data_IF_512621157387
#
_entry.id   IF_512621157387
#
_cell.length_a   1.000
_cell.length_b   1.000
_cell.length_c   1.000
_cell.angle_alpha   90.00
_cell.angle_beta   90.00
_cell.angle_gamma   90.00
#
_symmetry.space_group_name_H-M   'P 1'
#
loop_
_entity.id
_entity.type
_entity.pdbx_description
1 polymer ?
#
# COMPACT_ATOMS: atom_id res chain seq x y z
N UNK A 1 -3.62 -13.16 3.24
CA UNK A 1 -4.75 -13.08 4.15
C UNK A 1 -6.05 -12.68 3.23
N UNK A 2 -7.18 -13.14 3.44
CA UNK A 2 -7.88 -12.96 2.95
C UNK A 2 -8.81 -10.90 3.15
N UNK A 3 -9.82 -10.82 2.53
CA UNK A 3 -10.27 -9.03 2.73
C UNK A 3 -10.89 -9.24 3.97
N UNK A 4 -11.67 -10.10 4.59
CA UNK A 4 -12.15 -10.23 5.70
C UNK A 4 -11.23 -9.87 6.68
N UNK A 5 -9.81 -10.73 6.56
CA UNK A 5 -9.14 -10.08 7.50
C UNK A 5 -8.51 -8.24 7.65
N UNK A 6 -8.60 -7.81 6.11
CA UNK A 6 -7.95 -6.86 6.18
C UNK A 6 -9.22 -5.86 6.44
N UNK A 7 -10.35 -6.12 6.34
CA UNK A 7 -11.44 -5.32 6.83
C UNK A 7 -11.60 -5.29 8.25
N UNK A 8 -10.81 -6.08 9.05
CA UNK A 8 -11.52 -6.08 10.52
C UNK A 8 -9.61 -5.10 11.20
N UNK A 9 -9.08 -5.06 10.33
CA UNK A 9 -7.61 -4.50 10.02
C UNK A 9 -8.31 -2.76 10.53
N UNK A 10 -8.66 -2.65 9.18
CA UNK A 10 -9.12 -1.24 9.08
C UNK A 10 -10.26 -0.90 10.20
N UNK A 11 -10.88 -1.62 10.45
CA UNK A 11 -12.02 -1.14 11.61
C UNK A 11 -11.56 -1.63 12.90
N UNK A 12 -10.25 -2.03 13.32
CA UNK A 12 -9.95 -1.79 14.42
C UNK A 12 -9.49 -0.74 15.36
N UNK A 13 -9.96 -0.78 16.22
CA UNK A 13 -9.96 0.98 16.91
C UNK A 13 -8.73 1.01 17.52
N UNK A 14 -8.07 1.74 17.34
CA UNK A 14 -6.40 2.11 18.04
C UNK A 14 -6.28 3.68 18.27
N UNK A 15 -7.31 4.54 18.61
CA UNK A 15 -7.76 5.70 19.54
C UNK A 15 -6.09 6.10 20.03
N UNK A 16 -6.25 5.01 20.77
CA UNK A 16 -5.36 4.63 22.17
C UNK A 16 -3.02 4.67 21.72
N UNK A 17 -3.37 4.64 20.83
CA UNK A 17 -2.10 4.33 20.12
C UNK A 17 -1.75 4.87 18.57
N UNK A 18 -1.49 5.87 18.28
CA UNK A 18 -0.90 6.65 17.24
C UNK A 18 -0.26 5.50 16.32
N UNK A 19 0.50 5.32 17.01
CA UNK A 19 2.09 4.58 16.41
C UNK A 19 1.11 3.11 16.09
N UNK A 20 0.77 2.58 16.47
CA UNK A 20 -0.31 1.39 15.88
C UNK A 20 -0.96 1.17 14.81
N UNK A 21 -1.66 3.13 15.03
CA UNK A 21 -2.64 3.08 14.09
C UNK A 21 -2.08 3.48 12.80
N UNK A 22 -0.93 4.42 13.03
CA UNK A 22 -0.39 4.07 11.41
C UNK A 22 0.63 3.33 11.06
N UNK A 23 0.86 2.13 11.65
CA UNK A 23 1.24 1.06 11.26
C UNK A 23 0.05 0.00 10.20
N UNK A 24 -0.89 0.40 11.08
CA UNK A 24 -1.97 -0.41 10.67
C UNK A 24 -2.28 0.00 9.21
N UNK A 25 -2.70 1.56 9.37
CA UNK A 25 -3.15 2.67 8.15
C UNK A 25 -1.96 2.29 7.21
N UNK A 26 -0.81 2.18 6.94
CA UNK A 26 0.52 1.73 6.41
C UNK A 26 0.21 0.62 5.77
N UNK A 27 -0.79 -0.53 6.43
CA UNK A 27 -0.33 -1.58 6.06
C UNK A 27 -1.89 -1.76 5.20
N UNK A 28 -2.87 -1.26 5.25
CA UNK A 28 -3.94 -1.22 4.62
C UNK A 28 -4.07 -0.29 3.83
N UNK A 29 -3.03 0.56 3.25
CA UNK A 29 -2.86 1.58 2.39
C UNK A 29 -2.01 0.68 1.50
N UNK A 30 -0.73 -0.28 1.93
CA UNK A 30 0.25 -1.13 1.01
C UNK A 30 -1.02 -1.90 0.25
N UNK A 31 -1.80 -2.35 1.05
CA UNK A 31 -3.13 -3.48 0.32
C UNK A 31 -3.65 -3.15 -0.83
N UNK A 32 -4.57 -1.54 -0.52
CA UNK A 32 -5.16 -0.88 -1.39
C UNK A 32 -4.60 -0.31 -2.95
N UNK A 33 -3.53 -0.17 -2.32
CA UNK A 33 -2.19 0.49 -3.43
C UNK A 33 -1.57 -0.52 -4.22
N UNK A 34 -2.30 -1.96 -4.67
CA UNK A 34 -2.14 -2.46 -4.86
C UNK A 34 -0.92 -4.20 -4.90
N UNK A 35 -0.69 -3.57 -3.47
CA UNK A 35 0.30 -4.12 -2.72
C UNK A 35 1.94 -3.06 -2.83
N UNK A 36 1.78 -2.12 -2.68
CA UNK A 36 3.04 -1.09 -2.95
C UNK A 36 3.80 -1.42 -1.22
N UNK A 37 5.04 -1.62 -2.32
CA UNK A 37 6.44 -2.15 -1.06
C UNK A 37 6.33 -1.14 0.26
N UNK A 38 6.56 -1.37 1.31
CA UNK A 38 7.23 -0.43 2.53
C UNK A 38 8.61 0.13 1.61
N UNK A 39 9.08 0.33 1.31
CA UNK A 39 10.06 1.29 0.84
C UNK A 39 9.79 2.24 -0.25
N UNK A 40 9.01 1.61 -1.32
CA UNK A 40 8.11 2.88 -1.87
C UNK A 40 7.42 3.41 -1.36
N UNK A 41 6.36 3.41 -0.34
CA UNK A 41 5.28 3.91 0.77
C UNK A 41 6.27 5.16 1.75
N UNK A 42 7.70 4.12 1.96
CA UNK A 42 9.08 5.29 2.93
C UNK A 42 9.40 6.38 1.46
N UNK A 43 9.74 6.46 0.68
CA UNK A 43 10.04 7.46 -0.23
C UNK A 43 8.82 7.67 -0.87
N UNK A 44 7.44 7.72 -1.29
CA UNK A 44 6.31 8.60 -1.34
C UNK A 44 6.55 9.68 -0.76
N UNK A 45 6.61 10.57 -1.95
CA UNK A 45 6.58 12.05 -1.61
C UNK A 45 5.00 12.87 -1.75
N UNK A 46 4.59 13.26 -1.46
CA UNK A 46 3.00 14.55 -1.89
C UNK A 46 3.07 14.94 -2.97
N UNK A 47 3.92 15.22 -3.75
CA UNK A 47 4.27 15.35 -5.11
C UNK A 47 3.28 14.36 -6.29
N UNK A 48 3.85 13.15 -5.84
CA UNK A 48 3.30 11.88 -6.42
C UNK A 48 1.68 11.60 -5.94
N UNK A 49 1.36 12.64 -5.60
CA UNK A 49 -0.83 12.48 -5.56
C UNK A 49 -0.57 13.76 -5.43
N UNK A 50 -1.91 13.48 -6.63
CA UNK A 50 -3.13 14.61 -7.10
C UNK A 50 -4.04 14.53 -6.49
N UNK A 51 -5.43 14.78 -7.32
CA UNK A 51 -6.55 14.40 -6.74
C UNK A 51 -7.32 13.22 -7.49
N UNK A 52 -6.59 12.54 -8.04
CA UNK A 52 -7.06 11.33 -9.13
C UNK A 52 -6.94 10.21 -8.70
N UNK A 53 -4.76 10.45 -8.75
CA UNK A 53 -4.21 9.85 -9.08
C UNK A 53 -2.54 9.53 -7.88
N UNK A 54 -2.12 8.44 -7.75
CA UNK A 54 -0.82 8.23 -6.99
C UNK A 54 0.07 7.78 -8.45
N UNK A 55 1.53 8.23 -8.78
CA UNK A 55 2.15 7.96 -9.71
C UNK A 55 3.68 8.14 -8.72
N UNK A 56 4.27 6.94 -8.99
CA UNK A 56 5.61 7.44 -8.26
C UNK A 56 6.86 5.75 -9.12
N UNK A 57 7.72 6.28 -9.06
CA UNK A 57 8.64 5.17 -9.31
C UNK A 57 9.26 4.10 -8.49
N UNK A 58 9.13 2.44 -8.56
CA UNK A 58 9.01 1.88 -8.06
C UNK A 58 10.67 1.26 -7.40
N UNK A 59 10.75 1.56 -6.12
CA UNK A 59 12.22 1.53 -6.12
C UNK A 59 13.14 0.18 -6.62
N UNK A 60 12.42 -0.90 -6.90
CA UNK A 60 12.82 -2.20 -7.18
C UNK A 60 13.48 -2.48 -8.27
N UNK A 61 12.77 -1.87 -9.38
CA UNK A 61 12.71 -1.95 -10.89
C UNK A 61 12.75 -0.22 -11.80
N UNK A 62 13.01 0.32 -10.79
CA UNK A 62 12.67 1.55 -11.77
C UNK A 62 11.39 2.11 -12.74
N UNK A 63 10.43 1.67 -12.68
CA UNK A 63 9.19 1.09 -13.53
C UNK A 63 8.29 2.48 -13.16
N UNK A 64 8.30 3.19 -13.36
CA UNK A 64 6.78 4.01 -12.92
C UNK A 64 5.25 3.21 -13.20
N UNK A 65 4.90 3.62 -11.75
CA UNK A 65 3.29 3.21 -11.80
C UNK A 65 2.59 4.12 -11.59
N UNK A 66 0.97 3.71 -11.60
CA UNK A 66 -0.07 5.01 -11.59
C UNK A 66 -1.17 3.87 -11.27
N UNK A 67 -1.33 4.30 -10.45
CA UNK A 67 -2.67 3.81 -9.72
C UNK A 67 -4.03 5.23 -9.43
N UNK A 68 -5.64 4.87 -9.75
CA UNK A 68 -6.22 5.63 -8.90
C UNK A 68 -6.57 6.05 -7.86
N UNK A 69 -6.63 6.63 -7.24
CA UNK A 69 -7.25 6.99 -5.58
C UNK A 69 -8.68 6.59 -5.09
N UNK A 70 -8.30 5.05 -4.76
CA UNK A 70 -9.86 5.23 -4.17
C UNK A 70 -10.30 5.62 -2.87
N UNK A 71 -11.71 5.71 -2.37
CA UNK A 71 -12.42 5.87 -1.05
C UNK A 71 -11.38 5.95 -0.09
N UNK A 72 -11.21 4.53 -0.34
CA UNK A 72 -10.06 3.73 1.35
C UNK A 72 -8.98 4.76 1.31
N UNK A 73 -8.20 4.77 0.04
CA UNK A 73 -6.65 5.52 0.13
C UNK A 73 -6.79 6.69 0.21
N UNK A 74 -8.17 7.43 -0.13
CA UNK A 74 -8.26 9.05 -0.05
C UNK A 74 -8.08 9.58 1.25
N UNK A 75 -9.53 8.35 2.15
CA UNK A 75 -9.24 8.22 3.66
C UNK A 75 -8.00 8.42 4.34
N UNK A 76 -6.98 7.62 3.82
CA UNK A 76 -5.91 7.46 4.54
C UNK A 76 -4.70 9.13 4.15
N UNK A 77 -4.68 9.45 2.46
CA UNK A 77 -4.08 10.23 2.03
C UNK A 77 -4.80 11.89 2.88
N UNK A 78 -6.19 11.96 3.22
CA UNK A 78 -6.07 13.13 4.22
C UNK A 78 -5.71 13.01 5.24
N UNK A 79 -5.74 11.68 6.27
CA UNK A 79 -5.27 11.68 7.41
C UNK A 79 -3.65 12.11 7.70
N UNK A 80 -2.51 11.38 6.54
CA UNK A 80 -1.52 11.86 6.38
C UNK A 80 -0.74 13.01 5.71
N UNK A 81 -1.54 13.46 4.75
CA UNK A 81 -0.90 14.64 3.98
C UNK A 81 -0.87 16.16 4.64
N UNK A 82 -1.29 15.84 6.30
CA UNK A 82 -1.63 17.07 6.78
C UNK A 82 -0.52 16.93 7.89
N UNK A 83 -0.13 16.07 8.36
CA UNK A 83 0.84 15.49 10.00
C UNK A 83 2.29 16.45 9.70
N UNK A 84 2.71 16.23 8.48
CA UNK A 84 4.01 16.93 8.70
C UNK A 84 4.01 18.27 7.46
N UNK A 85 3.42 19.26 7.31
CA UNK A 85 3.01 20.08 5.87
C UNK A 85 4.63 20.71 5.82
N UNK A 86 5.60 20.55 6.61
CA UNK A 86 7.04 20.34 6.02
C UNK A 86 7.79 19.73 5.37
N UNK A 87 7.53 18.28 5.56
CA UNK A 87 7.96 17.39 5.33
C UNK A 87 7.51 17.32 3.59
N UNK A 88 8.33 16.73 2.73
CA UNK A 88 8.14 16.38 1.62
C UNK A 88 6.98 14.88 1.35
N UNK A 89 7.50 14.08 2.15
CA UNK A 89 7.02 12.53 2.04
C UNK A 89 6.02 12.81 2.89
N UNK A 90 5.04 11.78 2.43
CA UNK A 90 3.62 11.27 2.45
C UNK A 90 3.11 10.95 4.16
N UNK A 91 4.43 10.00 4.15
CA UNK A 91 3.94 9.10 5.45
C UNK A 91 4.83 9.67 6.45
N UNK A 92 5.28 9.64 7.62
CA UNK A 92 6.07 10.13 8.74
C UNK A 92 7.39 9.39 8.33
N UNK A 93 7.67 8.63 7.80
CA UNK A 93 8.80 7.62 8.25
C UNK A 93 10.25 8.14 7.70
N UNK A 94 9.96 8.88 6.77
CA UNK A 94 11.48 9.85 6.57
C UNK A 94 11.53 11.30 6.98
N UNK A 95 12.43 11.63 7.23
CA UNK A 95 12.41 13.31 7.80
C UNK A 95 13.64 13.82 6.94
N UNK A 96 14.47 13.56 6.57
CA UNK A 96 15.62 13.69 5.79
C UNK A 96 15.99 13.39 4.34
N UNK A 97 16.53 14.01 3.51
CA UNK A 97 16.95 13.91 1.76
C UNK A 97 18.15 12.84 1.59
N UNK A 98 18.88 13.40 2.34
CA UNK A 98 20.05 12.75 2.31
C UNK A 98 19.89 11.36 2.12
N UNK A 99 20.33 10.50 1.29
CA UNK A 99 20.09 9.15 0.45
C UNK A 99 20.84 8.62 2.14
N UNK A 100 21.83 8.66 2.38
CA UNK A 100 21.84 7.47 3.39
C UNK A 100 21.38 7.75 4.54
N UNK A 101 21.41 9.07 5.71
CA UNK A 101 19.89 9.33 6.57
C UNK A 101 19.06 8.62 6.35
N UNK A 102 18.02 9.04 5.01
CA UNK A 102 16.67 8.33 4.42
C UNK A 102 17.30 7.07 4.68
N UNK A 103 18.10 6.23 4.23
CA UNK A 103 18.02 4.96 3.99
C UNK A 103 18.17 3.97 5.53
N UNK A 104 18.88 4.92 6.39
CA UNK A 104 18.82 4.61 7.84
C UNK A 104 17.58 4.59 8.84
N UNK A 105 16.92 5.88 8.30
CA UNK A 105 15.52 5.98 8.78
C UNK A 105 14.40 4.97 8.01
N UNK A 106 14.78 4.57 6.63
CA UNK A 106 13.74 3.64 6.16
C UNK A 106 14.07 2.20 6.81
N UNK A 107 15.36 1.19 7.07
CA UNK A 107 15.33 0.66 7.91
C UNK A 107 14.98 0.61 9.02
N UNK A 108 15.04 1.89 10.01
CA UNK A 108 15.11 1.75 11.04
C UNK A 108 12.98 1.95 11.27
N UNK A 109 12.16 2.39 10.68
CA UNK A 109 11.06 2.51 10.32
C UNK A 109 10.34 1.15 9.85
N UNK A 110 11.29 0.33 8.85
CA UNK A 110 10.85 -0.90 8.67
C UNK A 110 10.70 -2.14 9.74
N UNK A 111 11.84 -1.36 10.78
CA UNK A 111 11.69 -2.80 11.67
C UNK A 111 10.58 -2.40 12.97
N UNK A 112 10.34 -1.09 12.85
CA UNK A 112 9.26 -0.84 13.85
C UNK A 112 8.32 -0.90 13.27
N UNK A 113 7.84 -0.67 12.44
CA UNK A 113 6.78 -1.01 11.19
C UNK A 113 6.09 -2.83 11.33
N UNK A 114 7.12 -3.51 11.33
CA UNK A 114 7.30 -5.26 11.62
C UNK A 114 6.86 -5.01 13.28
N UNK A 115 7.55 -4.77 14.07
CA UNK A 115 7.05 -4.66 15.16
C UNK A 115 5.57 -4.51 15.37
N UNK A 116 5.19 -4.05 15.05
CA UNK A 116 3.87 -3.10 15.17
C UNK A 116 2.71 -3.58 14.64
N UNK A 117 3.31 -4.87 13.53
CA UNK A 117 2.36 -5.60 13.12
C UNK A 117 2.51 -6.70 13.49
N UNK A 118 3.45 -7.12 14.14
CA UNK A 118 3.47 -8.46 14.83
C UNK A 118 2.57 -8.09 16.63
N UNK A 119 2.47 -6.78 16.76
CA UNK A 119 1.03 -6.64 17.89
C UNK A 119 -0.01 -6.46 17.59
N UNK A 120 -0.45 -5.92 16.11
CA UNK A 120 -1.66 -5.58 15.53
C UNK A 120 -2.12 -7.87 15.29
N UNK A 121 -1.72 -8.02 14.78
CA UNK A 121 -1.49 -9.77 14.57
C UNK A 121 -2.17 -10.71 15.70
N UNK A 122 -1.58 -10.16 16.74
CA UNK A 122 -1.76 -10.37 18.59
C UNK A 122 -3.27 -9.83 18.67
N UNK A 123 -3.53 -8.60 18.21
CA UNK A 123 -5.14 -7.93 18.86
C UNK A 123 -6.26 -8.76 18.27
N UNK A 124 -5.79 -8.85 16.66
CA UNK A 124 -7.05 -9.49 16.00
C UNK A 124 -7.32 -11.31 16.60
N UNK A 125 -7.05 -11.50 17.27
CA UNK A 125 -7.26 -13.14 18.27
C UNK A 125 -6.61 -14.04 17.62
N UNK A 126 -6.18 -14.19 16.82
CA UNK A 126 -4.69 -15.27 16.55
C UNK A 126 -3.17 -14.79 16.12
N UNK A 127 -2.49 -15.41 15.87
CA UNK A 127 -1.37 -14.93 15.74
C UNK A 127 -0.92 -15.29 14.20
N UNK A 128 -1.58 -13.75 13.47
CA UNK A 128 -1.64 -13.65 12.26
C UNK A 128 -0.14 -13.29 11.99
N UNK A 129 0.83 -13.82 10.45
CA UNK A 129 2.30 -13.55 10.88
C UNK A 129 2.01 -12.04 9.68
N UNK A 130 1.73 -10.69 10.30
CA UNK A 130 1.52 -9.79 9.59
C UNK A 130 3.19 -9.22 9.45
N UNK A 131 3.63 -8.77 8.20
CA UNK A 131 4.52 -8.74 8.06
C UNK A 131 4.53 -7.34 7.39
N UNK A 132 5.63 -6.37 6.68
CA UNK A 132 5.74 -5.47 5.19
C UNK A 132 5.37 -6.34 4.01
N UNK A 133 5.60 -7.51 3.90
CA UNK A 133 5.30 -7.92 2.79
C UNK A 133 4.19 -8.55 2.49
N UNK A 134 3.10 -8.49 3.38
CA UNK A 134 1.77 -9.68 3.32
C UNK A 134 1.04 -8.63 2.86
N UNK A 135 0.60 -7.31 3.02
CA UNK A 135 -0.56 -6.21 1.93
C UNK A 135 -0.16 -7.07 0.64
N UNK A 136 1.17 -7.13 0.22
CA UNK A 136 1.44 -7.66 -1.25
C UNK A 136 0.72 -8.80 -1.84
N UNK A 137 1.35 -9.66 -0.84
CA UNK A 137 0.72 -11.37 -1.24
C UNK A 137 -0.35 -11.51 -0.99
N UNK A 138 -1.14 -10.53 0.17
CA UNK A 138 -2.62 -10.64 0.44
C UNK A 138 -3.50 -9.93 -1.19
N UNK A 139 -2.92 -8.76 -1.92
CA UNK A 139 -3.68 -8.39 -2.98
C UNK A 139 -3.57 -8.88 -4.29
N UNK A 140 -2.47 -9.68 -4.37
CA UNK A 140 -2.14 -10.82 -5.49
C UNK A 140 -3.13 -12.18 -5.11
N UNK A 141 -2.91 -12.55 -4.00
CA UNK A 141 -4.12 -13.93 -3.78
C UNK A 141 -5.55 -13.03 -4.06
N UNK A 142 -6.15 -12.07 -3.37
CA UNK A 142 -7.21 -11.25 -3.92
C UNK A 142 -7.94 -10.88 -5.30
N UNK A 143 -6.68 -10.20 -5.96
CA UNK A 143 -6.89 -10.36 -7.36
C UNK A 143 -7.13 -11.72 -7.93
N UNK A 144 -6.63 -12.61 -7.39
CA UNK A 144 -6.63 -14.33 -8.38
C UNK A 144 -7.67 -14.93 -7.95
N UNK A 145 -8.16 -14.64 -7.03
CA UNK A 145 -9.83 -15.17 -6.59
C UNK A 145 -10.85 -14.10 -6.86
N UNK A 146 -10.78 -13.38 -7.24
CA UNK A 146 -11.60 -12.23 -8.54
C UNK A 146 -11.28 -12.31 -9.52
N UNK A 147 -10.56 -13.69 -10.07
CA UNK A 147 -10.44 -14.03 -11.51
C UNK A 147 -10.01 -12.75 -12.82
N UNK A 148 -8.73 -12.18 -11.54
CA UNK A 148 -8.08 -11.27 -12.58
C UNK A 148 -6.89 -11.95 -13.30
N UNK A 149 -6.90 -11.27 -14.41
CA UNK A 149 -5.77 -12.07 -15.41
C UNK A 149 -4.65 -11.93 -14.85
N UNK A 150 -3.89 -13.22 -14.52
CA UNK A 150 -2.37 -13.24 -14.33
C UNK A 150 -1.29 -11.94 -14.84
N UNK A 151 -1.48 -11.49 -15.73
CA UNK A 151 -0.67 -10.42 -16.40
C UNK A 151 -1.19 -9.23 -16.13
N UNK A 152 -2.37 -8.58 -15.40
CA UNK A 152 -3.17 -7.62 -14.78
C UNK A 152 -2.52 -7.78 -13.92
N UNK A 153 -2.88 -8.59 -12.90
CA UNK A 153 -2.02 -8.81 -11.53
C UNK A 153 -0.32 -8.21 -11.66
N UNK A 154 0.52 -9.31 -12.57
CA UNK A 154 2.04 -8.65 -12.88
C UNK A 154 1.73 -7.22 -12.93
N UNK A 155 1.26 -6.62 -13.86
CA UNK A 155 1.37 -5.56 -14.40
C UNK A 155 0.89 -4.22 -13.15
N UNK A 156 -0.23 -4.59 -12.25
CA UNK A 156 -0.26 -4.17 -11.01
C UNK A 156 0.46 -3.39 -10.19
N UNK A 157 1.57 -4.96 -10.14
CA UNK A 157 2.53 -5.19 -9.01
C UNK A 157 3.82 -4.94 -9.17
N UNK A 158 4.02 -4.22 -10.41
CA UNK A 158 5.11 -3.43 -11.48
C UNK A 158 5.78 -4.19 -11.53
N UNK A 159 6.04 -6.24 -11.48
CA UNK A 159 6.89 -7.05 -11.75
C UNK A 159 7.32 -7.23 -13.45
N UNK A 160 8.73 -7.41 -13.69
CA UNK A 160 9.48 -7.00 -14.86
C UNK A 160 9.78 -8.61 -15.27
N UNK A 161 9.76 -9.48 -14.85
CA UNK A 161 10.57 -10.95 -14.68
C UNK A 161 9.58 -11.74 -15.37
N UNK A 162 8.81 -11.45 -16.27
CA UNK A 162 8.19 -12.76 -17.72
C UNK A 162 8.38 -12.05 -19.00
N UNK A 163 9.66 -12.48 -19.59
CA UNK A 163 9.80 -12.17 -20.88
C UNK A 163 9.10 -12.30 -21.81
N UNK A 164 7.82 -12.81 -21.42
CA UNK A 164 6.34 -13.59 -22.61
C UNK A 164 5.31 -12.17 -22.01
N UNK A 165 5.67 -11.69 -20.47
CA UNK A 165 4.24 -10.78 -19.92
C UNK A 165 5.16 -9.26 -20.07
N UNK A 166 6.20 -8.96 -20.60
CA UNK A 166 6.78 -7.61 -21.19
C UNK A 166 6.22 -7.12 -22.07
N UNK A 167 5.48 -8.30 -23.09
CA UNK A 167 5.03 -7.66 -24.18
C UNK A 167 3.83 -7.30 -24.32
N UNK A 168 2.85 -8.09 -23.32
CA UNK A 168 1.48 -7.55 -23.42
C UNK A 168 1.14 -6.28 -21.74
N UNK A 169 2.33 -6.16 -21.34
CA UNK A 169 2.02 -4.98 -19.90
C UNK A 169 2.84 -3.52 -20.79
N UNK A 170 3.11 -3.93 -22.02
CA UNK A 170 2.85 -2.38 -22.63
C UNK A 170 1.96 -1.93 -23.16
N UNK A 171 0.93 -3.05 -23.33
CA UNK A 171 -0.34 -2.37 -23.81
C UNK A 171 -1.70 -2.44 -22.88
N UNK A 172 -1.12 -3.03 -22.03
CA UNK A 172 -2.42 -2.78 -20.56
C UNK A 172 -2.60 -1.28 -20.27
N UNK A 173 -3.93 -1.28 -20.73
CA UNK A 173 -4.33 0.26 -20.11
C UNK A 173 -4.73 -0.13 -18.35
N UNK A 174 -3.77 1.20 -17.46
CA UNK A 174 -3.90 1.43 -16.56
C UNK A 174 -6.05 1.50 -16.10
N UNK A 175 -6.55 1.64 -16.91
CA UNK A 175 -8.30 1.17 -16.48
C UNK A 175 -8.41 -0.10 -16.47
N UNK A 176 -7.89 -1.22 -17.00
CA UNK A 176 -8.33 -2.59 -16.26
C UNK A 176 -7.97 -2.90 -14.97
N UNK A 177 -6.40 -2.56 -14.90
CA UNK A 177 -5.96 -2.81 -13.51
C UNK A 177 -6.54 -1.70 -12.59
N UNK A 178 -7.21 -0.62 -12.92
CA UNK A 178 -7.77 0.35 -11.63
C UNK A 178 -9.33 -0.49 -11.49
N UNK A 179 -10.00 -1.29 -12.21
CA UNK A 179 -11.22 -1.44 -12.41
C UNK A 179 -11.15 -3.24 -11.64
N UNK A 180 -9.74 -3.79 -11.70
CA UNK A 180 -10.05 -4.90 -11.18
C UNK A 180 -9.33 -4.52 -9.76
N UNK A 181 -8.53 -3.75 -9.15
CA UNK A 181 -8.35 -3.00 -7.99
C UNK A 181 -10.03 -2.27 -6.95
N UNK A 182 -10.58 -1.62 -7.66
CA UNK A 182 -11.94 -1.06 -7.46
C UNK A 182 -12.75 -2.65 -6.77
N UNK A 183 -12.72 -3.66 -7.45
CA UNK A 183 -13.41 -4.73 -7.42
C UNK A 183 -12.71 -5.28 -5.77
N UNK A 184 -11.81 -5.23 -5.69
CA UNK A 184 -10.87 -6.20 -4.32
C UNK A 184 -11.20 -5.24 -3.19
N UNK A 185 -11.56 -3.79 -3.82
CA UNK A 185 -11.39 -3.17 -2.43
C UNK A 185 -13.21 -2.48 -2.09
N UNK A 186 -13.98 -2.88 -2.76
CA UNK A 186 -15.18 -2.66 -2.66
C UNK A 186 -16.03 -2.32 -1.08
N UNK A 187 -15.44 -3.32 -0.48
CA UNK A 187 -16.14 -3.57 1.04
C UNK A 187 -15.41 -2.31 2.01
N UNK A 188 -14.09 -2.44 1.61
CA UNK A 188 -12.90 -1.25 2.09
C UNK A 188 -13.63 0.02 1.58
N UNK A 189 -13.91 0.35 0.27
CA UNK A 189 -14.59 1.48 0.27
C UNK A 189 -15.65 1.92 1.10
N UNK A 190 -16.49 0.58 0.93
CA UNK A 190 -17.82 0.94 1.67
C UNK A 190 -18.08 1.48 3.27
N UNK A 191 -16.95 1.45 3.79
CA UNK A 191 -16.45 1.71 5.24
C UNK A 191 -16.59 3.17 5.34
N UNK A 192 -15.95 3.58 4.55
CA UNK A 192 -14.96 5.09 4.75
C UNK A 192 -16.14 6.23 3.36
N UNK A 193 -17.38 5.48 2.79
CA UNK A 193 -18.21 6.46 2.51
C UNK A 193 -19.82 6.23 2.45
N UNK A 194 -20.02 6.10 4.03
CA UNK A 194 -21.13 6.44 4.63
C UNK A 194 -20.46 7.43 6.14
#
# INVERSE_FOLDING_TARGET
MDEETILKLQRIDLSDSPALALSRDMFVFSYCARGMAFVDMAYLKKENVDSVRITYCRHKTGQYLTLHIEPCIAAILERYGQVCPESPYLFPILTDEQPDQAYRQYRTGLNYHNRKLKRLGKLLGEPLPLSSYTPRHSWATAARNHDVPIAVISAGMGHSSERTTLIYLDSLDNAVIDNANEKILKDLNDTVSM
#
